data_IF_219496733186
#
_entry.id   IF_219496733186
#
_cell.length_a   1.000
_cell.length_b   1.000
_cell.length_c   1.000
_cell.angle_alpha   90.00
_cell.angle_beta   90.00
_cell.angle_gamma   90.00
#
_symmetry.space_group_name_H-M   'P 1'
#
loop_
_entity.id
_entity.type
_entity.pdbx_description
1 polymer ?
#
# COMPACT_ATOMS: atom_id res chain seq x y z
N UNK A 1 32.03 -2.07 16.64
CA UNK A 1 30.09 -2.18 16.77
C UNK A 1 29.68 -2.43 15.57
N UNK A 2 28.82 -3.56 15.63
CA UNK A 2 28.50 -4.40 14.53
C UNK A 2 26.47 -3.43 14.18
N UNK A 3 26.65 -2.55 12.76
CA UNK A 3 25.39 -2.14 12.72
C UNK A 3 24.43 -2.79 12.61
N UNK A 4 23.36 -2.44 12.98
CA UNK A 4 21.80 -3.49 12.43
C UNK A 4 21.74 -3.46 11.17
N UNK A 5 21.34 -4.33 10.52
CA UNK A 5 21.27 -4.44 9.32
C UNK A 5 19.92 -4.10 8.83
N UNK A 6 19.48 -3.14 7.77
CA UNK A 6 18.62 -2.26 7.31
C UNK A 6 17.50 -4.21 6.91
N UNK A 7 16.42 -3.86 7.41
CA UNK A 7 15.80 -4.87 6.79
C UNK A 7 14.55 -3.97 5.63
N UNK A 8 14.31 -4.78 4.21
CA UNK A 8 14.12 -4.27 3.16
C UNK A 8 12.93 -5.00 3.23
N UNK A 9 11.43 -3.84 2.72
CA UNK A 9 10.22 -4.22 2.81
C UNK A 9 9.88 -4.11 1.59
N UNK A 10 8.87 -5.28 0.81
CA UNK A 10 8.58 -5.46 -0.21
C UNK A 10 7.38 -4.91 -0.52
N UNK A 11 7.06 -3.80 -1.87
CA UNK A 11 5.71 -3.22 -2.03
C UNK A 11 4.40 -4.27 -2.12
N UNK A 12 3.54 -4.05 -1.35
CA UNK A 12 1.99 -4.83 -1.86
C UNK A 12 1.58 -4.42 -3.05
N UNK A 13 1.48 -2.70 -3.36
CA UNK A 13 1.71 -2.76 -4.78
C UNK A 13 2.52 -1.40 -5.27
N UNK A 14 2.76 -0.63 -6.52
CA UNK A 14 3.38 -0.06 -7.00
C UNK A 14 2.84 0.40 -7.70
N UNK A 15 2.41 1.70 -7.82
CA UNK A 15 1.45 2.29 -8.50
C UNK A 15 1.92 3.67 -8.96
N UNK A 16 1.76 4.26 -10.04
CA UNK A 16 2.21 5.39 -10.69
C UNK A 16 1.20 7.17 -10.03
N UNK A 17 -0.09 6.43 -9.44
CA UNK A 17 -0.67 7.25 -8.95
C UNK A 17 -0.17 7.35 -7.62
N UNK A 18 0.14 6.83 -6.85
CA UNK A 18 0.81 6.77 -5.57
C UNK A 18 2.06 7.77 -5.27
N UNK A 19 2.30 8.00 -3.90
CA UNK A 19 3.80 9.05 -4.13
C UNK A 19 4.58 7.94 -4.06
N UNK A 20 5.57 8.67 -4.90
CA UNK A 20 7.03 8.14 -5.33
C UNK A 20 6.85 7.18 -6.11
N UNK A 21 5.48 6.85 -6.74
CA UNK A 21 5.39 6.59 -8.28
C UNK A 21 5.72 7.16 -9.37
N UNK A 22 6.03 6.31 -10.06
CA UNK A 22 6.98 7.17 -11.52
C UNK A 22 6.14 6.90 -12.94
N UNK A 23 6.51 7.42 -13.84
CA UNK A 23 5.71 6.85 -15.22
C UNK A 23 6.19 5.50 -15.39
N UNK A 24 7.31 5.44 -15.09
CA UNK A 24 7.16 3.66 -15.65
C UNK A 24 6.96 2.31 -14.54
N UNK A 25 6.08 2.82 -13.66
CA UNK A 25 4.70 2.21 -12.88
C UNK A 25 3.76 2.31 -13.23
N UNK A 26 3.36 0.82 -13.48
CA UNK A 26 1.76 0.69 -13.70
C UNK A 26 0.76 1.36 -13.13
N UNK A 27 -0.42 1.80 -14.13
CA UNK A 27 -1.37 2.92 -13.14
C UNK A 27 -2.63 1.82 -12.73
N UNK A 28 -2.87 2.00 -11.37
CA UNK A 28 -3.69 1.69 -10.49
C UNK A 28 -5.15 0.73 -11.57
N UNK A 29 -5.05 1.80 -13.09
CA UNK A 29 -6.38 1.65 -13.41
C UNK A 29 -6.44 -0.22 -14.03
N UNK A 30 -4.89 -0.35 -14.01
CA UNK A 30 -4.66 -1.93 -15.03
C UNK A 30 -5.08 -3.18 -13.78
N UNK A 31 -5.69 -2.78 -12.78
CA UNK A 31 -5.96 -3.97 -11.55
C UNK A 31 -6.85 -4.06 -11.13
N UNK A 32 -7.86 -2.89 -11.32
CA UNK A 32 -9.31 -2.60 -11.01
C UNK A 32 -10.07 -3.69 -11.78
N UNK A 33 -10.46 -4.11 -10.69
CA UNK A 33 -12.16 -4.93 -11.63
C UNK A 33 -13.24 -4.46 -10.98
N UNK A 34 -14.20 -5.01 -11.97
CA UNK A 34 -15.42 -4.95 -11.91
C UNK A 34 -16.09 -5.46 -10.24
N UNK A 35 -15.77 -6.73 -10.08
CA UNK A 35 -16.34 -7.51 -8.98
C UNK A 35 -15.31 -7.58 -8.26
N UNK A 36 -15.33 -7.73 -6.83
CA UNK A 36 -14.18 -8.32 -6.35
C UNK A 36 -14.05 -9.57 -6.14
N UNK A 37 -12.62 -9.55 -5.99
CA UNK A 37 -12.42 -10.69 -6.45
C UNK A 37 -11.68 -11.68 -5.14
N UNK A 38 -11.20 -13.07 -5.21
CA UNK A 38 -11.42 -14.05 -3.98
C UNK A 38 -10.20 -13.56 -2.96
N UNK A 39 -10.88 -13.29 -1.75
CA UNK A 39 -10.07 -13.12 0.17
C UNK A 39 -10.13 -11.79 -0.24
N UNK A 40 -10.52 -10.75 -1.30
CA UNK A 40 -10.24 -9.50 -1.22
C UNK A 40 -10.77 -8.88 0.44
N UNK A 41 -11.40 -9.29 1.14
CA UNK A 41 -12.52 -8.92 2.07
C UNK A 41 -11.22 -8.97 3.32
N UNK A 42 -10.67 -10.41 3.00
CA UNK A 42 -9.57 -11.04 4.05
C UNK A 42 -8.56 -10.37 4.00
N UNK A 43 -7.59 -9.34 2.93
CA UNK A 43 -6.61 -8.96 2.53
C UNK A 43 -7.05 -7.57 2.95
N UNK A 44 -8.15 -7.01 2.70
CA UNK A 44 -8.55 -5.84 3.50
C UNK A 44 -8.38 -5.79 5.00
N UNK A 45 -8.37 -6.69 5.65
CA UNK A 45 -9.08 -6.83 6.73
C UNK A 45 -7.23 -7.06 7.35
N UNK A 46 -6.48 -7.73 6.76
CA UNK A 46 -5.26 -8.03 6.87
C UNK A 46 -4.14 -6.89 7.08
N UNK A 47 -4.72 -5.57 5.88
CA UNK A 47 -3.90 -4.87 5.69
C UNK A 47 -3.76 -3.46 7.24
N UNK A 48 -5.05 -3.66 7.24
CA UNK A 48 -5.76 -3.00 8.49
C UNK A 48 -5.10 -3.42 9.80
N UNK A 49 -4.44 -4.32 9.76
CA UNK A 49 -3.70 -4.97 10.78
C UNK A 49 -2.42 -4.51 10.92
N UNK A 50 -1.63 -3.61 9.85
CA UNK A 50 -0.72 -3.40 9.99
C UNK A 50 0.05 -2.82 11.13
N UNK A 51 1.31 -3.01 11.59
CA UNK A 51 2.18 -2.14 12.19
C UNK A 51 2.66 -0.47 11.39
N UNK A 52 2.28 0.67 11.92
CA UNK A 52 2.95 1.75 11.58
C UNK A 52 3.94 2.50 11.73
N UNK A 53 4.89 2.14 10.15
CA UNK A 53 6.24 2.19 10.41
C UNK A 53 6.65 4.15 10.36
N UNK A 54 5.52 4.72 9.92
CA UNK A 54 6.02 6.35 9.80
C UNK A 54 4.73 6.92 8.88
N UNK A 55 5.12 8.24 8.53
CA UNK A 55 4.10 9.06 7.71
C UNK A 55 4.80 9.51 7.15
N UNK A 56 4.85 9.86 5.59
CA UNK A 56 5.25 10.87 4.60
C UNK A 56 4.35 12.25 4.66
N UNK A 57 5.32 13.12 5.04
CA UNK A 57 5.24 14.54 5.70
C UNK A 57 4.42 15.07 4.41
N UNK A 58 3.17 16.13 4.69
CA UNK A 58 2.18 16.72 3.62
C UNK A 58 1.85 16.64 2.89
N UNK A 59 1.41 15.05 2.39
CA UNK A 59 1.00 14.48 1.25
C UNK A 59 -0.25 13.33 2.03
N UNK A 60 -1.20 13.29 1.08
CA UNK A 60 -2.26 12.65 1.21
C UNK A 60 -2.78 12.00 0.17
N UNK A 61 -3.38 10.86 0.33
CA UNK A 61 -3.08 9.67 -0.68
C UNK A 61 -4.47 10.39 -1.47
N UNK A 62 -4.76 10.75 -2.68
CA UNK A 62 -5.96 11.33 -3.45
C UNK A 62 -6.68 10.60 -4.45
N UNK A 63 -7.81 10.15 -4.59
CA UNK A 63 -8.89 9.70 -5.28
C UNK A 63 -9.18 10.46 -6.29
N UNK A 64 -7.93 10.59 -7.39
CA UNK A 64 -8.09 10.99 -8.54
C UNK A 64 -9.35 10.60 -9.65
N UNK A 65 -9.63 9.55 -9.27
CA UNK A 65 -10.94 8.59 -10.26
C UNK A 65 -12.25 9.49 -9.44
N UNK A 66 -12.70 9.61 -8.58
CA UNK A 66 -13.39 10.09 -7.78
C UNK A 66 -13.79 11.63 -7.69
N UNK A 67 -13.74 11.99 -9.20
CA UNK A 67 -14.06 13.82 -8.93
C UNK A 67 -14.57 13.95 -9.74
N UNK A 68 -15.41 15.58 -9.91
CA UNK A 68 -16.61 16.20 -10.96
C UNK A 68 -16.23 16.13 -12.16
N UNK A 69 -16.65 16.14 -13.06
CA UNK A 69 -16.15 15.79 -14.73
C UNK A 69 -15.57 17.10 -15.06
N UNK A 70 -15.50 18.26 -14.83
CA UNK A 70 -14.95 19.26 -14.41
C UNK A 70 -13.83 19.88 -13.52
N UNK A 71 -13.96 18.85 -12.74
CA UNK A 71 -12.76 19.12 -11.72
C UNK A 71 -11.48 19.48 -11.85
N UNK A 72 -11.16 20.74 -10.86
CA UNK A 72 -9.28 20.87 -10.82
C UNK A 72 -9.14 19.70 -10.34
N UNK A 73 -7.75 19.43 -10.94
CA UNK A 73 -7.19 18.11 -10.63
C UNK A 73 -6.73 18.27 -9.34
N UNK A 74 -6.23 19.38 -8.91
CA UNK A 74 -5.68 20.25 -7.59
C UNK A 74 -6.15 20.41 -6.38
N UNK A 75 -7.41 20.61 -6.94
CA UNK A 75 -8.56 20.86 -5.40
C UNK A 75 -9.36 19.55 -5.07
N UNK A 76 -9.61 19.28 -6.64
CA UNK A 76 -11.00 18.72 -6.73
C UNK A 76 -11.06 17.16 -6.05
N UNK A 77 -9.46 16.59 -6.07
CA UNK A 77 -9.78 15.30 -6.17
C UNK A 77 -9.72 14.53 -4.34
N UNK A 78 -10.92 13.31 -4.08
CA UNK A 78 -11.38 12.83 -2.96
C UNK A 78 -9.87 12.85 -2.18
N UNK A 79 -9.95 13.28 -0.88
CA UNK A 79 -8.59 13.37 0.09
C UNK A 79 -9.03 11.92 0.59
N UNK A 80 -8.30 10.77 0.59
CA UNK A 80 -8.61 9.27 1.38
C UNK A 80 -7.43 9.42 2.79
N UNK A 81 -6.70 10.33 2.85
CA UNK A 81 -5.42 10.27 3.62
C UNK A 81 -4.83 9.03 3.63
N UNK A 82 -4.09 8.46 4.34
CA UNK A 82 -3.27 7.30 4.28
C UNK A 82 -2.10 7.09 3.65
N UNK A 83 -1.09 8.32 3.73
CA UNK A 83 0.00 7.67 3.42
C UNK A 83 1.10 7.60 4.46
N UNK A 84 0.13 7.06 5.43
CA UNK A 84 1.26 6.38 6.43
C UNK A 84 1.18 5.04 6.71
N UNK A 85 2.31 4.74 6.46
CA UNK A 85 3.15 3.69 6.00
C UNK A 85 3.07 2.11 6.97
N UNK A 86 2.52 1.37 6.70
CA UNK A 86 2.13 0.28 7.13
C UNK A 86 3.31 -1.02 6.43
N UNK A 87 3.20 -1.79 7.98
CA UNK A 87 4.15 -3.02 7.35
C UNK A 87 3.53 -4.73 8.13
N UNK A 88 3.57 -5.31 7.86
CA UNK A 88 3.59 -6.88 8.80
C UNK A 88 5.14 -7.32 8.55
N UNK A 89 6.23 -6.87 8.28
CA UNK A 89 7.64 -6.72 8.49
C UNK A 89 7.96 -7.81 7.28
N UNK A 90 7.84 -7.80 6.54
CA UNK A 90 8.15 -8.63 5.06
C UNK A 90 7.57 -7.66 3.98
N UNK A 91 6.12 -6.85 4.36
CA UNK A 91 5.63 -6.50 2.67
C UNK A 91 5.12 -4.47 3.59
N UNK A 92 5.29 -3.76 3.01
CA UNK A 92 4.63 -2.24 3.48
C UNK A 92 3.54 -2.27 2.68
N UNK A 93 2.77 -1.04 2.56
CA UNK A 93 2.03 -0.56 2.06
C UNK A 93 1.30 0.82 2.64
N UNK A 94 0.86 1.91 2.09
CA UNK A 94 0.03 2.70 2.45
C UNK A 94 -1.06 2.42 3.34
N UNK A 95 -1.28 2.99 4.25
CA UNK A 95 -3.20 2.47 4.89
C UNK A 95 -3.88 2.92 4.09
N UNK A 96 -4.16 4.05 3.04
CA UNK A 96 -5.15 4.19 2.34
C UNK A 96 -5.13 3.50 0.88
N UNK A 97 -4.61 2.71 0.56
CA UNK A 97 -4.79 1.68 -0.16
C UNK A 97 -5.85 0.96 -0.01
N UNK A 98 -6.37 0.37 1.15
CA UNK A 98 -7.84 -0.12 1.82
C UNK A 98 -8.67 0.46 0.94
N UNK A 99 -8.89 2.08 0.84
CA UNK A 99 -9.73 2.63 0.28
C UNK A 99 -10.37 2.57 -1.79
N UNK A 100 -9.01 2.33 -2.05
CA UNK A 100 -8.73 1.75 -3.86
C UNK A 100 -9.48 -0.07 -3.78
N UNK A 101 -8.70 -0.79 -3.14
CA UNK A 101 -9.05 -2.25 -2.38
C UNK A 101 -11.20 -2.18 -2.91
N UNK A 102 -11.53 -1.56 -1.88
CA UNK A 102 -12.66 -1.55 -1.69
C UNK A 102 -13.57 -1.09 -2.62
N UNK A 103 -12.97 0.55 -2.86
CA UNK A 103 -13.94 1.03 -4.26
C UNK A 103 -13.72 0.58 -5.24
N UNK A 104 -12.35 0.56 -5.82
CA UNK A 104 -12.42 -0.38 -7.40
C UNK A 104 -11.79 -1.64 -7.35
N UNK A 105 -12.10 -2.54 -6.62
CA UNK A 105 -11.37 -4.11 -6.47
C UNK A 105 -10.18 -4.26 -7.02
N UNK A 106 -9.16 -3.14 -6.61
CA UNK A 106 -8.15 -3.29 -7.33
C UNK A 106 -7.23 -4.35 -6.32
N UNK A 107 -6.59 -5.05 -7.63
CA UNK A 107 -6.21 -6.37 -7.28
C UNK A 107 -4.42 -6.04 -6.51
N UNK A 108 -3.83 -7.04 -6.00
CA UNK A 108 -2.67 -6.63 -5.21
C UNK A 108 -1.99 -7.98 -5.21
N UNK A 109 -0.56 -7.39 -5.44
CA UNK A 109 0.76 -8.80 -5.54
C UNK A 109 -0.17 -10.30 -5.52
N UNK A 110 0.14 -11.24 -5.75
CA UNK A 110 -0.71 -12.53 -5.52
C UNK A 110 0.05 -12.97 -4.71
N UNK A 111 1.55 -12.77 -4.69
CA UNK A 111 2.59 -13.32 -3.87
C UNK A 111 2.25 -12.67 -2.00
N UNK A 112 1.86 -11.29 -2.58
CA UNK A 112 1.14 -10.76 -1.15
C UNK A 112 0.30 -11.45 -0.33
N UNK A 113 -0.40 -11.67 -1.56
CA UNK A 113 -1.80 -12.89 -0.94
C UNK A 113 -1.59 -13.90 -0.18
N UNK A 114 -0.48 -14.59 -1.04
CA UNK A 114 -0.54 -16.26 -0.66
C UNK A 114 0.06 -15.81 0.78
N UNK A 115 1.21 -14.52 1.01
CA UNK A 115 1.92 -14.51 2.43
C UNK A 115 0.74 -14.49 3.64
N UNK A 116 0.06 -13.60 2.87
CA UNK A 116 -1.13 -13.43 4.12
C UNK A 116 -1.60 -14.34 4.31
N UNK A 117 -2.27 -15.63 3.43
CA UNK A 117 -2.88 -16.16 4.16
C UNK A 117 -2.41 -17.58 4.37
N UNK A 118 -0.91 -17.65 4.78
CA UNK A 118 -0.28 -18.27 5.22
C UNK A 118 0.39 -17.91 6.39
N UNK A 119 -0.23 -16.28 6.92
CA UNK A 119 -0.05 -15.82 8.16
C UNK A 119 -1.29 -16.22 8.88
N UNK A 120 -2.00 -17.05 8.16
CA UNK A 120 -3.60 -16.76 8.82
C UNK A 120 -4.45 -15.79 8.71
N UNK A 121 -3.96 -14.82 7.94
CA UNK A 121 -4.66 -13.67 7.65
C UNK A 121 -4.74 -12.93 8.88
N UNK A 122 -3.68 -12.93 9.38
CA UNK A 122 -3.39 -11.88 10.80
C UNK A 122 -2.02 -11.65 10.79
N UNK A 123 -1.71 -10.30 10.91
CA UNK A 123 -0.69 -9.53 11.19
C UNK A 123 0.18 -9.96 12.90
N UNK A 124 1.23 -10.51 12.67
CA UNK A 124 2.28 -10.83 14.21
C UNK A 124 2.52 -9.81 14.39
N UNK A 125 1.77 -8.60 15.15
CA UNK A 125 2.53 -7.91 15.51
C UNK A 125 3.81 -7.57 16.41
N UNK A 126 4.22 -9.27 17.02
CA UNK A 126 4.61 -9.36 17.98
C UNK A 126 6.44 -9.86 17.35
N UNK A 127 6.25 -10.07 16.35
CA UNK A 127 7.13 -10.59 14.99
C UNK A 127 7.80 -9.65 13.95
N UNK A 128 7.38 -8.49 13.87
CA UNK A 128 7.70 -6.81 13.38
C UNK A 128 8.52 -6.50 14.20
N UNK A 129 10.04 -6.57 13.25
CA UNK A 129 11.22 -5.81 14.20
C UNK A 129 11.35 -4.46 14.40
N UNK A 130 11.69 -3.99 15.70
CA UNK A 130 12.40 -2.56 15.03
C UNK A 130 12.76 -2.48 13.97
N UNK A 131 12.96 -1.20 13.74
CA UNK A 131 13.62 -1.01 12.15
C UNK A 131 15.55 -0.88 12.47
N UNK A 132 16.26 -0.94 11.32
CA UNK A 132 15.77 0.44 10.35
C UNK A 132 15.06 -0.56 9.47
N UNK A 133 14.07 0.31 8.38
CA UNK A 133 13.52 -0.55 7.48
C UNK A 133 13.74 0.41 6.38
N UNK A 134 13.93 -0.11 5.28
CA UNK A 134 13.81 0.25 3.79
C UNK A 134 12.72 -0.08 2.86
N UNK A 135 12.07 0.68 2.47
CA UNK A 135 10.83 0.59 1.42
C UNK A 135 11.49 0.95 -0.03
N UNK A 136 11.24 -0.04 -0.88
CA UNK A 136 11.58 -0.31 -2.53
C UNK A 136 11.25 0.75 -3.20
N UNK A 137 10.04 1.64 -2.57
CA UNK A 137 9.48 2.38 -3.11
C UNK A 137 10.16 3.69 -4.08
N UNK A 138 11.47 3.96 -2.94
CA UNK A 138 12.28 5.00 -2.96
C UNK A 138 13.44 4.63 -4.43
N UNK A 139 12.41 3.95 -5.47
CA UNK A 139 13.59 3.64 -6.50
C UNK A 139 14.90 2.89 -6.61
N UNK A 140 15.16 2.21 -4.85
CA UNK A 140 16.20 1.54 -4.48
C UNK A 140 16.31 -0.02 -5.19
N UNK A 141 16.93 -0.68 -5.78
CA UNK A 141 16.62 -2.37 -6.07
C UNK A 141 16.52 -3.13 -4.72
N UNK A 142 15.87 -3.60 -5.03
CA UNK A 142 15.52 -4.87 -3.97
C UNK A 142 16.60 -5.97 -4.06
#
# INVERSE_FOLDING_TARGET
MIATPTIRLKPVVRFREFPFGTADDPSMRSDMADQPWENQARVVAYLRMGVILGETMGADLTDWFDRPRKANPIIDGKRVGGTTEMTDGTWFWYAGLVHFIEKYNVRVAPEFVQHAARQGWRVNKESVRPGPYECSYFGQPV
#
